data_IF_790726825976
#
_entry.id   IF_790726825976
#
_cell.length_a   1.000
_cell.length_b   1.000
_cell.length_c   1.000
_cell.angle_alpha   90.00
_cell.angle_beta   90.00
_cell.angle_gamma   90.00
#
_symmetry.space_group_name_H-M   'P 1'
#
loop_
_entity.id
_entity.type
_entity.pdbx_description
1 polymer ?
#
# COMPACT_ATOMS: atom_id res chain seq x y z
N UNK A 1 11.86 -55.13 -25.37
CA UNK A 1 10.38 -54.97 -26.13
C UNK A 1 10.05 -53.33 -26.16
N UNK A 2 10.43 -52.47 -26.97
CA UNK A 2 9.97 -52.52 -28.31
C UNK A 2 8.75 -52.33 -28.44
N UNK A 3 7.75 -51.03 -28.99
CA UNK A 3 8.20 -50.26 -29.75
C UNK A 3 7.18 -49.03 -29.50
N UNK A 4 7.22 -48.24 -29.97
CA UNK A 4 7.44 -47.38 -31.47
C UNK A 4 6.11 -46.48 -31.78
N UNK A 5 5.93 -45.08 -32.04
CA UNK A 5 4.96 -44.35 -32.37
C UNK A 5 4.45 -44.21 -33.57
N UNK A 6 3.29 -44.20 -33.99
CA UNK A 6 2.87 -43.61 -35.11
C UNK A 6 0.91 -43.84 -34.58
N UNK A 7 0.25 -42.19 -35.00
CA UNK A 7 -0.18 -42.52 -36.28
C UNK A 7 -0.74 -40.87 -36.66
N UNK A 8 -0.49 -40.54 -37.68
CA UNK A 8 -1.38 -39.34 -38.73
C UNK A 8 -2.27 -39.56 -39.71
N UNK A 9 -3.43 -38.96 -39.63
CA UNK A 9 -3.69 -38.53 -41.15
C UNK A 9 -4.59 -37.63 -40.85
N UNK A 10 -5.25 -36.16 -41.34
CA UNK A 10 -6.31 -35.74 -42.15
C UNK A 10 -7.80 -36.36 -42.23
N UNK A 11 -8.83 -34.97 -42.35
CA UNK A 11 -9.57 -34.42 -43.33
C UNK A 11 -10.58 -33.55 -42.58
N UNK A 12 -10.20 -32.72 -43.12
CA UNK A 12 -10.73 -31.50 -44.19
C UNK A 12 -12.81 -31.33 -44.33
N UNK A 13 -12.85 -30.30 -44.08
CA UNK A 13 -14.05 -29.52 -44.50
C UNK A 13 -15.58 -29.88 -44.19
N UNK A 14 -16.41 -29.08 -43.27
CA UNK A 14 -18.06 -28.53 -43.87
C UNK A 14 -18.09 -27.19 -43.63
N UNK A 15 -18.18 -26.28 -44.54
CA UNK A 15 -19.19 -25.26 -44.94
C UNK A 15 -20.62 -25.47 -44.86
N UNK A 16 -21.36 -24.89 -43.65
CA UNK A 16 -22.82 -24.94 -44.10
C UNK A 16 -23.14 -23.07 -43.68
N UNK A 17 -23.47 -22.87 -45.16
CA UNK A 17 -24.16 -21.56 -45.31
C UNK A 17 -25.67 -21.63 -44.48
N UNK A 18 -26.10 -20.35 -43.72
CA UNK A 18 -27.33 -20.32 -43.86
C UNK A 18 -27.66 -18.48 -44.04
N UNK A 19 -28.42 -18.37 -44.97
CA UNK A 19 -28.51 -16.64 -45.29
C UNK A 19 -30.16 -16.64 -44.94
N UNK A 20 -30.34 -14.77 -44.98
CA UNK A 20 -31.16 -14.52 -44.93
C UNK A 20 -32.21 -13.58 -43.61
N UNK A 21 -32.79 -12.58 -43.53
CA UNK A 21 -33.07 -11.65 -44.85
C UNK A 21 -32.41 -10.04 -43.81
N UNK A 22 -32.37 -9.11 -44.91
CA UNK A 22 -32.55 -7.58 -44.34
C UNK A 22 -33.30 -7.02 -43.80
N UNK A 23 -33.38 -6.18 -42.89
CA UNK A 23 -34.04 -5.14 -42.40
C UNK A 23 -33.33 -3.80 -42.22
N UNK A 24 -33.21 -2.73 -42.85
CA UNK A 24 -32.83 -1.38 -43.16
C UNK A 24 -33.78 -0.90 -41.59
N UNK A 25 -32.84 -0.12 -40.70
CA UNK A 25 -33.70 0.68 -39.76
C UNK A 25 -32.05 1.84 -39.97
N UNK A 26 -32.99 2.90 -40.19
CA UNK A 26 -32.51 4.47 -40.23
C UNK A 26 -31.98 4.53 -38.80
N UNK A 27 -30.28 4.94 -38.34
CA UNK A 27 -30.03 5.71 -37.34
C UNK A 27 -29.21 6.97 -37.64
N UNK A 28 -30.20 7.86 -37.53
CA UNK A 28 -29.37 9.49 -37.02
C UNK A 28 -28.45 9.58 -36.59
N UNK A 29 -27.52 10.02 -36.75
CA UNK A 29 -26.05 10.74 -36.68
C UNK A 29 -26.55 11.75 -35.14
N UNK A 30 -26.29 11.60 -34.25
CA UNK A 30 -25.95 12.54 -32.79
C UNK A 30 -24.48 12.46 -33.19
N UNK A 31 -24.03 13.81 -33.14
CA UNK A 31 -22.66 14.28 -33.04
C UNK A 31 -23.06 15.03 -31.05
N UNK A 32 -22.90 14.49 -30.72
CA UNK A 32 -22.63 15.16 -29.24
C UNK A 32 -21.41 15.77 -29.07
N UNK A 33 -21.24 16.94 -28.96
CA UNK A 33 -20.05 17.79 -28.98
C UNK A 33 -20.12 17.60 -27.47
N UNK A 34 -19.46 16.86 -26.32
CA UNK A 34 -19.54 17.06 -25.41
C UNK A 34 -18.30 18.49 -24.79
N UNK A 35 -19.11 19.33 -24.83
CA UNK A 35 -18.52 21.05 -23.89
C UNK A 35 -17.69 20.32 -22.38
N UNK A 36 -16.65 20.61 -22.03
CA UNK A 36 -15.95 20.48 -20.92
C UNK A 36 -16.43 21.76 -19.76
N UNK A 37 -17.43 20.86 -18.78
CA UNK A 37 -17.59 21.84 -17.44
C UNK A 37 -16.74 21.26 -16.41
N UNK A 38 -15.91 21.68 -16.24
CA UNK A 38 -15.47 21.79 -14.72
C UNK A 38 -16.04 21.88 -13.73
N UNK A 39 -16.97 20.94 -13.17
CA UNK A 39 -17.43 21.18 -11.81
C UNK A 39 -16.96 21.60 -10.64
N UNK A 40 -16.71 22.73 -10.47
CA UNK A 40 -16.23 22.96 -9.00
C UNK A 40 -16.96 23.21 -8.05
N UNK A 41 -16.24 22.14 -7.41
CA UNK A 41 -17.21 21.91 -6.03
C UNK A 41 -16.83 22.97 -5.12
N UNK A 42 -18.01 23.66 -4.70
CA UNK A 42 -17.44 25.11 -3.83
C UNK A 42 -17.05 24.30 -2.36
N UNK A 43 -16.16 24.62 -1.88
CA UNK A 43 -15.42 24.54 -0.45
C UNK A 43 -15.91 25.07 0.26
N UNK A 44 -16.61 24.28 1.35
CA UNK A 44 -17.10 25.41 2.31
C UNK A 44 -16.37 25.96 3.28
N UNK A 45 -14.65 25.67 3.25
CA UNK A 45 -14.13 26.41 4.13
C UNK A 45 -13.17 27.07 3.55
N UNK A 46 -12.43 27.90 4.10
CA UNK A 46 -11.61 29.46 4.00
C UNK A 46 -10.09 28.18 3.77
N UNK A 47 -9.12 28.63 3.00
CA UNK A 47 -8.02 27.51 2.67
C UNK A 47 -7.26 27.74 3.45
N UNK A 48 -7.24 28.16 4.37
CA UNK A 48 -6.11 28.02 5.34
C UNK A 48 -6.51 27.99 7.04
N UNK A 49 -7.76 27.04 6.99
CA UNK A 49 -8.76 26.64 8.00
C UNK A 49 -7.71 25.20 8.86
N UNK A 50 -7.61 25.06 9.44
CA UNK A 50 -6.99 23.65 10.03
C UNK A 50 -8.06 23.04 10.74
N UNK A 51 -8.29 22.01 10.71
CA UNK A 51 -8.60 20.64 11.75
C UNK A 51 -9.04 21.51 12.74
N UNK A 52 -10.32 21.18 13.27
CA UNK A 52 -10.56 21.45 14.39
C UNK A 52 -9.93 20.17 15.74
N UNK A 53 -9.01 20.43 15.93
CA UNK A 53 -8.37 19.05 16.77
C UNK A 53 -7.48 19.78 17.77
N UNK A 54 -7.05 18.60 18.91
CA UNK A 54 -6.09 19.23 19.72
C UNK A 54 -4.67 18.27 19.23
N UNK A 55 -4.28 19.18 18.79
CA UNK A 55 -2.84 18.87 17.96
C UNK A 55 -1.96 18.05 18.72
N UNK A 56 -1.88 18.46 20.33
CA UNK A 56 -1.03 18.35 21.02
C UNK A 56 -1.58 16.86 22.34
N UNK A 57 -2.80 16.34 21.80
CA UNK A 57 -3.11 15.45 22.09
C UNK A 57 -3.28 13.87 21.25
N UNK A 58 -2.63 14.48 19.86
CA UNK A 58 -2.61 13.24 19.02
C UNK A 58 -1.67 12.07 19.42
N UNK A 59 -2.56 11.01 19.12
CA UNK A 59 -1.50 9.41 18.86
C UNK A 59 -1.36 9.14 17.81
N UNK A 60 -1.04 7.86 17.97
CA UNK A 60 -1.11 7.15 16.20
C UNK A 60 -2.03 6.71 16.53
N UNK A 61 -3.31 7.12 16.14
CA UNK A 61 -4.52 6.72 16.25
C UNK A 61 -4.91 6.76 14.89
N UNK A 62 -5.74 6.32 14.45
CA UNK A 62 -6.70 6.35 13.08
C UNK A 62 -7.46 7.46 13.55
N UNK A 63 -7.82 8.75 12.80
CA UNK A 63 -8.22 9.99 12.81
C UNK A 63 -8.64 9.85 11.71
N UNK A 64 -9.80 9.46 10.79
CA UNK A 64 -10.22 9.33 9.68
C UNK A 64 -10.57 11.10 8.73
N UNK A 65 -9.67 11.35 7.69
CA UNK A 65 -9.24 12.47 7.09
C UNK A 65 -10.83 12.67 6.24
N UNK A 66 -11.06 13.46 5.34
CA UNK A 66 -11.78 13.97 4.68
C UNK A 66 -12.07 13.09 3.43
N UNK A 67 -10.71 13.10 2.97
CA UNK A 67 -10.72 12.43 1.55
C UNK A 67 -9.33 11.25 1.47
N UNK A 68 -9.77 10.21 0.40
CA UNK A 68 -8.72 8.82 0.27
C UNK A 68 -8.92 8.77 -1.43
N UNK A 69 -7.76 8.52 -2.01
CA UNK A 69 -8.09 8.13 -3.47
C UNK A 69 -8.02 6.62 -3.51
N UNK A 70 -8.77 6.27 -4.46
CA UNK A 70 -8.87 5.15 -5.07
C UNK A 70 -8.64 4.84 -6.68
N UNK A 71 -8.23 3.60 -6.59
CA UNK A 71 -8.33 3.05 -8.26
C UNK A 71 -7.75 1.29 -8.28
N UNK A 72 -8.38 1.10 -9.41
CA UNK A 72 -8.81 -0.34 -9.60
C UNK A 72 -8.58 -1.01 -11.01
N UNK A 73 -8.09 -2.12 -10.82
CA UNK A 73 -7.49 -2.96 -12.00
C UNK A 73 -7.78 -4.21 -12.01
N UNK A 74 -8.12 -5.00 -13.09
CA UNK A 74 -7.90 -6.59 -13.30
C UNK A 74 -6.73 -6.81 -13.42
N UNK A 75 -6.61 -8.48 -13.19
CA UNK A 75 -5.29 -9.10 -13.18
C UNK A 75 -4.24 -8.70 -14.37
N UNK A 76 -5.18 -8.60 -15.33
CA UNK A 76 -4.42 -8.61 -16.84
C UNK A 76 -4.52 -7.24 -17.49
N UNK A 77 -4.66 -6.10 -16.72
CA UNK A 77 -5.08 -4.94 -17.18
C UNK A 77 -3.83 -4.14 -16.83
N UNK A 78 -3.81 -2.50 -17.03
CA UNK A 78 -3.03 -1.76 -16.55
C UNK A 78 -3.83 -1.08 -15.43
N UNK A 79 -3.63 0.08 -13.90
CA UNK A 79 -4.08 0.89 -13.34
C UNK A 79 -4.63 1.52 -14.43
N UNK A 80 -5.91 2.10 -14.57
CA UNK A 80 -6.22 3.38 -15.36
C UNK A 80 -6.17 4.83 -14.42
N UNK A 81 -7.00 5.47 -14.76
CA UNK A 81 -7.25 6.51 -13.76
C UNK A 81 -8.17 6.36 -12.56
N UNK A 82 -7.95 6.46 -11.01
CA UNK A 82 -7.84 6.67 -10.46
C UNK A 82 -9.11 8.17 -9.89
N UNK A 83 -10.26 7.73 -8.86
CA UNK A 83 -10.41 8.94 -8.27
C UNK A 83 -10.18 9.61 -6.43
N UNK A 84 -10.76 10.53 -6.30
CA UNK A 84 -10.58 11.01 -5.07
C UNK A 84 -12.06 10.82 -4.72
N UNK A 85 -12.02 10.23 -3.21
CA UNK A 85 -13.48 9.99 -2.89
C UNK A 85 -13.80 10.29 -1.64
N UNK A 86 -14.68 10.74 -0.71
CA UNK A 86 -14.37 10.83 0.76
C UNK A 86 -14.13 9.72 0.99
N UNK A 87 -13.73 9.92 2.74
CA UNK A 87 -13.29 8.80 3.29
C UNK A 87 -14.17 7.40 3.96
N UNK A 88 -14.48 6.63 3.52
CA UNK A 88 -15.54 5.50 3.71
C UNK A 88 -14.82 3.98 3.85
N UNK A 89 -14.98 3.26 4.59
CA UNK A 89 -15.26 1.70 4.20
C UNK A 89 -15.07 0.94 3.39
N UNK A 90 -14.02 0.44 2.62
CA UNK A 90 -14.17 -0.48 1.27
C UNK A 90 -15.20 -1.53 1.69
N UNK A 91 -16.13 -2.00 0.52
CA UNK A 91 -16.46 -3.16 0.44
C UNK A 91 -15.82 -4.04 -0.41
N UNK A 92 -15.34 -5.59 0.00
CA UNK A 92 -14.74 -6.57 -0.71
C UNK A 92 -15.59 -7.54 -0.60
N UNK A 93 -14.95 -8.59 -1.33
CA UNK A 93 -16.31 -9.89 -1.54
C UNK A 93 -15.41 -10.71 -0.68
N UNK A 94 -16.14 -11.87 1.04
CA UNK A 94 -15.48 -12.85 2.06
C UNK A 94 -14.36 -13.24 1.24
N UNK A 95 -14.61 -13.85 -0.03
CA UNK A 95 -13.65 -14.53 -1.21
C UNK A 95 -12.19 -13.76 -1.49
N UNK A 96 -12.23 -12.44 -0.68
CA UNK A 96 -11.14 -11.86 -1.80
C UNK A 96 -9.55 -12.60 -1.13
N UNK A 97 -8.63 -12.62 -2.46
CA UNK A 97 -7.27 -12.98 -1.85
C UNK A 97 -6.79 -12.28 -1.08
N UNK A 98 -6.68 -10.88 -0.73
CA UNK A 98 -6.39 -10.24 0.90
C UNK A 98 -7.21 -10.77 2.01
N UNK A 99 -7.66 -11.00 2.09
CA UNK A 99 -8.56 -11.83 3.21
C UNK A 99 -8.19 -13.13 3.77
N UNK A 100 -8.44 -13.73 2.29
CA UNK A 100 -7.83 -15.94 2.76
C UNK A 100 -6.44 -15.99 2.50
N UNK A 101 -5.53 -15.27 1.64
CA UNK A 101 -4.13 -15.84 1.15
C UNK A 101 -3.48 -14.73 1.88
N UNK A 102 -3.99 -13.08 2.43
CA UNK A 102 -2.95 -12.06 2.67
C UNK A 102 -2.44 -11.13 0.89
N UNK A 103 -2.83 -11.56 0.22
CA UNK A 103 -2.12 -10.65 -0.94
C UNK A 103 -2.58 -9.32 -0.89
N UNK A 104 -1.64 -8.62 -0.22
CA UNK A 104 -1.60 -7.23 -0.08
C UNK A 104 -0.36 -6.66 0.10
N UNK A 105 -0.14 -5.37 -0.14
CA UNK A 105 1.24 -4.62 -0.01
C UNK A 105 0.80 -2.84 0.91
N UNK A 106 1.66 -2.52 1.43
CA UNK A 106 1.34 -1.25 1.90
C UNK A 106 2.86 -0.47 1.97
N UNK A 107 2.10 1.08 1.91
CA UNK A 107 3.47 2.04 2.16
C UNK A 107 3.36 2.86 3.29
N UNK A 108 4.50 3.88 3.18
CA UNK A 108 4.10 4.84 4.52
C UNK A 108 4.81 6.13 4.13
N UNK A 109 4.63 7.21 3.85
CA UNK A 109 5.01 8.44 4.36
C UNK A 109 4.37 9.41 5.03
N UNK A 110 5.03 10.74 4.92
CA UNK A 110 4.41 12.04 5.59
C UNK A 110 4.53 13.04 4.75
N UNK A 111 3.62 13.61 4.81
CA UNK A 111 3.19 15.07 4.58
C UNK A 111 3.75 16.22 5.97
N UNK A 112 4.68 17.28 5.47
CA UNK A 112 4.95 17.97 7.12
C UNK A 112 4.61 19.38 6.11
N UNK A 113 3.87 20.02 6.96
CA UNK A 113 3.95 21.69 6.90
C UNK A 113 5.33 22.49 7.23
N UNK A 114 6.26 23.13 6.48
CA UNK A 114 6.92 23.89 7.11
C UNK A 114 6.69 25.02 7.81
N UNK A 115 7.61 25.89 8.56
CA UNK A 115 7.24 26.97 8.89
C UNK A 115 6.57 28.40 8.15
N UNK A 116 7.37 28.25 6.82
CA UNK A 116 6.95 29.16 5.92
C UNK A 116 5.05 28.50 4.84
N UNK A 117 4.94 27.68 5.30
CA UNK A 117 3.73 26.67 4.70
C UNK A 117 3.46 26.55 3.72
N UNK A 118 4.79 25.70 3.22
CA UNK A 118 5.46 24.71 2.11
C UNK A 118 4.54 23.67 2.93
N UNK A 119 4.27 22.38 2.31
CA UNK A 119 4.06 21.24 2.57
C UNK A 119 4.88 20.00 1.60
N UNK A 120 5.65 19.52 2.25
CA UNK A 120 7.01 18.45 2.05
C UNK A 120 6.37 17.02 1.98
N UNK A 121 6.98 15.97 1.10
CA UNK A 121 6.60 15.09 1.31
C UNK A 121 8.36 14.35 0.68
N UNK A 122 8.49 13.93 1.33
CA UNK A 122 9.73 12.92 1.38
C UNK A 122 9.96 11.67 0.19
N UNK A 123 10.66 11.94 -0.80
CA UNK A 123 10.83 10.65 -1.84
C UNK A 123 9.61 9.84 -1.83
N UNK A 124 8.45 10.38 -2.29
CA UNK A 124 7.32 9.51 -2.23
C UNK A 124 7.59 8.76 -3.56
N UNK A 125 8.36 9.12 -4.53
CA UNK A 125 9.03 8.11 -5.34
C UNK A 125 9.37 6.78 -5.27
N UNK A 126 10.50 6.87 -4.06
CA UNK A 126 11.05 5.83 -3.43
C UNK A 126 10.42 4.66 -3.00
N UNK A 127 9.48 5.44 -2.41
CA UNK A 127 7.71 4.21 -1.74
C UNK A 127 7.12 3.85 -2.71
N UNK A 128 6.77 4.33 -3.77
CA UNK A 128 6.33 3.98 -5.32
C UNK A 128 7.32 2.65 -5.70
N UNK A 129 8.56 2.57 -5.96
CA UNK A 129 9.30 1.90 -6.31
C UNK A 129 9.52 0.27 -5.19
N UNK A 130 9.71 0.70 -4.34
CA UNK A 130 9.60 -0.32 -3.13
C UNK A 130 8.17 -0.97 -3.29
N UNK A 131 6.91 -0.22 -3.29
CA UNK A 131 5.84 -1.09 -3.48
C UNK A 131 5.42 -1.83 -5.03
N UNK A 132 6.16 -1.14 -5.98
CA UNK A 132 6.11 -1.74 -7.40
C UNK A 132 7.13 -3.34 -7.30
N UNK A 133 8.45 -2.99 -6.34
CA UNK A 133 8.90 -4.35 -6.27
C UNK A 133 8.45 -5.15 -5.55
N UNK A 134 7.44 -4.70 -4.45
CA UNK A 134 6.63 -5.93 -3.13
C UNK A 134 5.52 -6.48 -4.30
N UNK A 135 4.72 -5.59 -5.48
CA UNK A 135 4.01 -6.09 -6.13
C UNK A 135 4.06 -6.93 -7.08
N UNK A 136 5.53 -7.13 -7.70
CA UNK A 136 6.15 -8.33 -8.53
C UNK A 136 6.03 -9.24 -7.51
N UNK A 137 7.09 -9.51 -6.39
CA UNK A 137 6.84 -10.49 -5.60
C UNK A 137 5.48 -11.09 -5.41
N UNK A 138 4.87 -10.71 -5.01
CA UNK A 138 3.49 -11.01 -4.76
C UNK A 138 2.43 -11.28 -5.95
N UNK A 139 3.04 -11.49 -7.04
CA UNK A 139 2.34 -11.50 -7.80
C UNK A 139 0.86 -10.69 -8.47
N UNK A 140 1.38 -9.41 -8.56
CA UNK A 140 0.17 -8.29 -8.51
C UNK A 140 0.94 -6.95 -9.46
N UNK A 141 -0.07 -6.76 -10.33
CA UNK A 141 -0.27 -5.36 -10.86
C UNK A 141 0.05 -4.42 -10.15
N UNK A 142 0.87 -3.43 -10.47
CA UNK A 142 1.52 -2.23 -9.98
C UNK A 142 1.15 -0.77 -10.15
N UNK A 143 0.66 0.18 -9.90
CA UNK A 143 0.03 1.73 -10.46
C UNK A 143 1.97 1.66 -10.88
N UNK A 144 2.18 2.91 -11.74
CA UNK A 144 2.94 3.21 -12.28
C UNK A 144 3.75 4.53 -11.10
N UNK A 145 5.23 4.57 -10.88
CA UNK A 145 5.40 5.53 -9.93
C UNK A 145 4.94 6.81 -10.06
N UNK A 146 4.64 7.60 -11.25
CA UNK A 146 3.93 8.47 -11.27
C UNK A 146 2.54 8.49 -11.00
N UNK A 147 1.66 7.27 -11.52
CA UNK A 147 0.07 7.26 -10.77
C UNK A 147 0.44 6.99 -9.07
N UNK A 148 1.28 6.55 -8.61
CA UNK A 148 1.55 6.51 -7.28
C UNK A 148 1.71 7.87 -6.61
N UNK A 149 2.46 8.57 -7.16
CA UNK A 149 2.90 9.59 -6.49
C UNK A 149 2.01 10.87 -6.69
N UNK A 150 1.38 11.23 -7.58
CA UNK A 150 0.18 12.10 -7.69
C UNK A 150 -0.99 11.19 -7.08
N UNK A 151 -0.82 10.37 -7.15
CA UNK A 151 -2.41 9.92 -6.34
C UNK A 151 -1.97 10.02 -4.65
N UNK A 152 -0.85 10.25 -3.97
CA UNK A 152 -0.08 10.72 -2.72
C UNK A 152 -0.48 12.14 -2.53
N UNK A 153 -0.23 12.54 -3.73
CA UNK A 153 0.07 14.28 -3.78
C UNK A 153 -1.61 15.06 -3.70
N UNK A 154 -2.78 14.26 -4.73
CA UNK A 154 -3.73 14.61 -4.70
C UNK A 154 -4.32 14.24 -2.87
N UNK A 155 -4.05 13.22 -2.41
CA UNK A 155 -4.92 12.84 -1.12
C UNK A 155 -4.42 13.81 0.08
N UNK A 156 -3.03 14.20 -0.08
CA UNK A 156 -2.70 15.20 0.73
C UNK A 156 -3.12 16.37 0.70
N UNK A 157 -3.29 16.78 -0.69
CA UNK A 157 -3.81 18.07 -1.10
C UNK A 157 -5.05 18.40 -0.93
N UNK A 158 -6.21 17.44 -0.77
CA UNK A 158 -7.51 17.17 -0.60
C UNK A 158 -7.50 17.04 1.32
N UNK A 159 -6.76 17.19 1.73
CA UNK A 159 -6.53 16.70 3.33
C UNK A 159 -5.53 17.65 3.96
N UNK A 160 -5.17 19.17 2.94
CA UNK A 160 -4.58 20.21 3.46
C UNK A 160 -4.88 20.48 4.63
N UNK A 161 -6.04 20.64 5.19
CA UNK A 161 -6.28 21.28 6.99
C UNK A 161 -6.05 20.07 8.03
N UNK A 162 -6.07 18.60 7.49
CA UNK A 162 -5.62 17.89 8.31
C UNK A 162 -3.98 17.79 8.79
N UNK A 163 -3.43 18.49 8.05
CA UNK A 163 -2.22 18.40 8.22
C UNK A 163 -1.14 19.21 9.02
N UNK A 164 -0.82 18.59 10.35
CA UNK A 164 -0.62 19.31 11.58
C UNK A 164 0.21 20.68 11.19
N UNK A 165 0.22 21.77 12.64
CA UNK A 165 0.84 22.82 12.40
C UNK A 165 2.54 22.79 12.70
N UNK A 166 3.27 23.51 11.91
CA UNK A 166 4.98 23.36 11.95
C UNK A 166 4.82 22.93 13.47
N UNK A 167 6.16 21.94 14.17
CA UNK A 167 6.65 21.23 15.27
C UNK A 167 5.29 20.29 15.92
N UNK A 168 4.15 20.19 15.60
CA UNK A 168 3.15 19.40 15.91
C UNK A 168 3.08 17.88 15.50
N UNK A 169 3.60 18.06 14.24
CA UNK A 169 3.49 16.28 13.88
C UNK A 169 3.14 16.10 12.30
N UNK A 170 2.93 15.49 11.46
CA UNK A 170 2.72 15.10 10.67
C UNK A 170 1.26 14.39 9.85
N UNK A 171 1.33 14.53 8.80
CA UNK A 171 0.18 13.79 8.03
C UNK A 171 0.49 12.28 7.77
N UNK A 172 0.22 11.45 8.26
CA UNK A 172 0.40 9.87 7.94
C UNK A 172 0.04 9.63 6.52
N UNK A 173 0.32 9.08 5.35
CA UNK A 173 0.06 8.86 4.23
C UNK A 173 0.10 7.34 4.28
N UNK A 174 -1.21 6.29 4.06
CA UNK A 174 -0.81 5.41 3.94
C UNK A 174 -1.65 4.79 2.21
N UNK A 175 -0.62 4.40 1.58
CA UNK A 175 -0.79 3.75 0.58
C UNK A 175 -1.11 2.26 0.54
N UNK A 176 -1.98 1.75 0.39
CA UNK A 176 -2.45 0.23 0.05
C UNK A 176 -2.45 -0.55 -1.53
N UNK A 177 -1.95 -1.35 -1.54
CA UNK A 177 -2.22 -2.62 -3.16
C UNK A 177 -2.66 -3.58 -2.55
N UNK A 178 -4.02 -4.17 -2.56
CA UNK A 178 -4.91 -4.80 -2.37
C UNK A 178 -5.28 -6.23 -3.26
N UNK A 179 -5.25 -7.57 -3.27
CA UNK A 179 -6.01 -8.45 -4.05
C UNK A 179 -7.57 -8.47 -3.52
N UNK A 180 -7.91 -7.76 -3.84
CA UNK A 180 -9.78 -7.80 -3.98
C UNK A 180 -10.84 -8.33 -4.51
N UNK A 181 -9.82 -8.72 -5.66
CA UNK A 181 -11.53 -9.51 -6.61
C UNK A 181 -11.55 -11.04 -5.95
N UNK A 182 -12.81 -11.91 -6.17
CA UNK A 182 -12.88 -12.98 -5.24
C UNK A 182 -12.17 -14.13 -6.17
N UNK A 183 -11.45 -14.99 -5.16
CA UNK A 183 -10.48 -16.41 -5.38
C UNK A 183 -10.77 -17.65 -4.16
N UNK A 184 -11.00 -18.40 -4.30
CA UNK A 184 -11.11 -19.74 -3.35
C UNK A 184 -9.64 -20.46 -3.67
N UNK A 185 -9.39 -20.64 -4.89
CA UNK A 185 -8.20 -21.16 -5.21
C UNK A 185 -7.12 -20.38 -5.14
N UNK A 186 -5.70 -21.29 -4.45
CA UNK A 186 -4.79 -20.62 -4.01
C UNK A 186 -4.18 -19.62 -5.54
N UNK A 187 -4.08 -18.69 -5.78
CA UNK A 187 -3.68 -17.77 -6.87
C UNK A 187 -3.96 -16.11 -6.85
N UNK A 188 -3.07 -15.59 -8.26
CA UNK A 188 -3.16 -14.44 -7.76
C UNK A 188 -5.17 -13.94 -8.21
N UNK A 189 -5.08 -12.67 -7.58
CA UNK A 189 -6.32 -11.99 -7.23
C UNK A 189 -7.28 -11.51 -8.62
N UNK A 190 -8.04 -11.82 -9.10
CA UNK A 190 -8.34 -11.77 -10.42
C UNK A 190 -8.65 -9.77 -10.79
N UNK A 191 -9.23 -9.29 -9.18
CA UNK A 191 -9.16 -7.57 -9.29
C UNK A 191 -7.92 -7.18 -8.63
N UNK A 192 -7.81 -6.03 -8.26
CA UNK A 192 -6.93 -4.74 -7.53
C UNK A 192 -7.09 -3.93 -7.26
N UNK A 193 -7.39 -3.57 -5.96
CA UNK A 193 -7.67 -2.17 -5.71
C UNK A 193 -6.03 -1.44 -4.58
N UNK A 194 -5.83 -0.66 -5.68
CA UNK A 194 -5.11 0.86 -4.92
C UNK A 194 -5.61 1.84 -4.16
N UNK A 195 -5.00 2.02 -3.11
CA UNK A 195 -5.66 3.10 -2.10
C UNK A 195 -5.09 4.11 -1.54
N UNK A 196 -5.29 4.85 -1.14
CA UNK A 196 -4.39 6.19 -0.63
C UNK A 196 -5.17 7.00 0.71
N UNK A 197 -4.98 6.40 1.66
CA UNK A 197 -6.05 7.51 2.96
C UNK A 197 -4.53 8.39 4.10
N UNK A 198 -5.13 9.08 4.55
CA UNK A 198 -4.07 9.86 5.45
C UNK A 198 -4.78 9.70 7.37
N UNK A 199 -4.24 10.01 8.37
CA UNK A 199 -4.21 10.56 9.20
C UNK A 199 -2.95 11.06 10.35
N UNK A 200 -3.73 11.97 10.79
CA UNK A 200 -2.83 13.06 11.52
C UNK A 200 -2.28 12.05 12.51
N UNK A 201 -0.52 12.72 12.63
CA UNK A 201 -0.07 11.48 13.49
C UNK A 201 1.34 12.54 14.80
N UNK A 202 1.73 12.52 15.87
CA UNK A 202 2.26 13.32 16.12
C UNK A 202 3.56 12.84 16.21
N UNK A 203 4.65 13.35 16.07
CA UNK A 203 5.94 13.30 16.09
C UNK A 203 6.12 12.08 17.18
N UNK A 204 7.09 11.17 17.25
CA UNK A 204 6.72 9.63 17.92
C UNK A 204 7.89 9.91 18.93
N UNK A 205 9.09 10.63 19.01
CA UNK A 205 9.88 11.02 20.53
C UNK A 205 9.43 12.67 20.53
N UNK A 206 9.08 12.49 21.70
CA UNK A 206 9.07 14.36 22.02
C UNK A 206 10.29 14.53 22.65
N UNK A 207 11.50 15.73 22.58
CA UNK A 207 12.36 15.79 23.54
C UNK A 207 12.03 15.19 24.95
N UNK A 208 12.80 14.30 25.04
CA UNK A 208 12.77 14.07 26.72
C UNK A 208 12.01 12.34 26.61
N UNK A 209 11.89 12.23 25.64
CA UNK A 209 11.52 10.28 25.61
C UNK A 209 12.45 9.69 26.59
N UNK A 210 12.27 8.61 27.16
CA UNK A 210 12.82 7.34 27.94
C UNK A 210 13.63 6.53 26.36
N UNK A 211 14.64 6.05 26.32
CA UNK A 211 15.27 5.06 25.55
C UNK A 211 14.16 4.59 25.88
N UNK A 212 14.89 3.47 24.32
CA UNK A 212 13.71 1.84 24.30
C UNK A 212 14.77 1.10 24.73
N UNK A 213 14.39 0.26 25.23
CA UNK A 213 14.80 -0.84 25.68
C UNK A 213 14.24 -1.96 25.19
N UNK A 214 14.71 -2.87 24.25
CA UNK A 214 14.43 -4.02 23.69
C UNK A 214 15.29 -5.69 24.23
N UNK A 215 13.94 -6.29 23.63
CA UNK A 215 14.21 -7.96 23.76
C UNK A 215 14.26 -8.34 23.03
N UNK A 216 15.87 -9.29 22.88
CA UNK A 216 15.74 -10.05 21.68
C UNK A 216 15.61 -11.65 22.04
N UNK A 217 14.62 -11.66 21.04
CA UNK A 217 13.72 -13.21 20.81
C UNK A 217 14.47 -14.39 20.42
N UNK A 218 14.90 -15.45 21.14
CA UNK A 218 15.85 -16.30 20.08
C UNK A 218 14.77 -17.42 19.52
N UNK A 219 13.29 -17.09 20.18
CA UNK A 219 12.02 -18.02 19.47
C UNK A 219 11.82 -17.71 18.12
N UNK A 220 11.10 -16.66 18.07
CA UNK A 220 10.51 -15.90 17.00
C UNK A 220 11.50 -15.30 15.85
N UNK A 221 11.04 -15.79 14.54
CA UNK A 221 12.11 -15.02 13.63
C UNK A 221 11.46 -13.98 13.19
N UNK A 222 11.76 -13.13 12.18
CA UNK A 222 11.56 -12.08 11.81
C UNK A 222 10.76 -12.23 10.23
N UNK A 223 11.82 -12.77 9.41
CA UNK A 223 11.96 -13.18 8.24
C UNK A 223 12.85 -14.15 7.78
N UNK A 224 13.09 -14.80 6.86
CA UNK A 224 13.84 -16.03 6.55
C UNK A 224 14.49 -15.76 5.33
N UNK A 225 15.47 -16.02 5.01
CA UNK A 225 16.21 -16.08 3.31
C UNK A 225 14.94 -17.09 2.42
N UNK A 226 14.84 -16.71 1.16
CA UNK A 226 13.39 -17.04 1.06
C UNK A 226 12.21 -16.34 0.54
N UNK A 227 11.82 -16.52 2.23
CA UNK A 227 10.73 -15.77 2.50
C UNK A 227 10.19 -13.86 1.78
N UNK A 228 9.00 -13.42 2.01
CA UNK A 228 8.70 -12.39 1.62
C UNK A 228 9.15 -10.93 2.97
N UNK A 229 10.57 -11.10 3.61
CA UNK A 229 10.99 -10.30 4.55
C UNK A 229 11.70 -8.98 3.80
N UNK A 230 12.31 -9.21 2.81
CA UNK A 230 12.29 -7.65 1.88
C UNK A 230 11.17 -6.92 1.21
N UNK A 231 9.78 -7.45 1.35
CA UNK A 231 8.29 -6.55 1.18
C UNK A 231 8.06 -6.13 1.98
N UNK A 232 7.43 -5.01 2.10
CA UNK A 232 6.13 -4.30 2.62
C UNK A 232 4.44 -4.65 2.89
N UNK A 233 4.67 -6.54 2.53
CA UNK A 233 3.59 -7.34 2.63
C UNK A 233 2.84 -7.45 3.90
N UNK A 234 1.08 -7.23 3.76
CA UNK A 234 0.62 -7.64 5.04
C UNK A 234 1.15 -8.59 6.19
N UNK A 235 1.48 -9.83 4.89
CA UNK A 235 2.03 -11.74 5.98
C UNK A 235 3.48 -10.95 6.60
N UNK A 236 4.12 -10.26 6.42
CA UNK A 236 4.93 -10.21 6.91
C UNK A 236 4.51 -9.72 8.80
N UNK A 237 3.79 -9.02 8.84
CA UNK A 237 3.54 -8.15 10.34
C UNK A 237 2.19 -9.05 11.31
N UNK A 238 1.59 -10.00 10.95
CA UNK A 238 0.86 -10.18 12.15
C UNK A 238 1.92 -11.76 12.49
N UNK A 239 2.73 -12.47 12.06
CA UNK A 239 3.38 -13.03 12.85
C UNK A 239 3.84 -12.46 13.51
N UNK A 240 4.36 -11.29 13.37
CA UNK A 240 5.47 -10.89 14.87
C UNK A 240 4.81 -10.60 16.03
N UNK A 241 3.26 -10.22 15.98
CA UNK A 241 2.53 -9.78 16.89
C UNK A 241 2.75 -10.61 18.35
N UNK A 242 2.91 -11.80 17.92
CA UNK A 242 3.42 -12.66 19.00
C UNK A 242 4.33 -12.33 20.48
N UNK A 243 5.45 -12.06 19.63
CA UNK A 243 6.88 -11.78 19.72
C UNK A 243 6.68 -10.30 20.18
N UNK A 244 5.98 -9.52 19.79
CA UNK A 244 5.92 -7.97 20.67
C UNK A 244 4.95 -8.44 21.98
N UNK A 245 3.90 -9.16 22.04
CA UNK A 245 3.35 -8.85 22.75
C UNK A 245 4.01 -9.92 24.28
N UNK A 246 5.09 -10.80 23.81
CA UNK A 246 5.74 -11.15 25.33
C UNK A 246 6.80 -10.19 25.42
N UNK A 247 7.27 -9.15 24.63
CA UNK A 247 8.77 -8.18 24.84
C UNK A 247 7.43 -7.30 25.77
N UNK A 248 6.41 -6.96 25.68
CA UNK A 248 6.01 -6.18 26.57
C UNK A 248 5.31 -7.10 28.12
N UNK A 249 4.77 -7.98 27.91
CA UNK A 249 4.29 -9.05 29.02
C UNK A 249 6.03 -8.83 29.87
N UNK A 250 6.89 -8.77 29.57
CA UNK A 250 8.15 -9.12 29.66
C UNK A 250 9.02 -7.94 30.58
N UNK A 251 8.29 -6.31 30.33
CA UNK A 251 8.69 -4.60 30.76
C UNK A 251 9.43 -4.20 29.78
N UNK A 252 9.48 -4.98 28.50
CA UNK A 252 10.47 -4.11 27.15
C UNK A 252 9.69 -3.60 26.26
N UNK A 253 9.67 -2.59 26.18
CA UNK A 253 9.66 -1.84 24.71
C UNK A 253 9.17 -2.64 23.23
N UNK A 254 10.09 -3.02 22.92
CA UNK A 254 9.76 -3.70 21.57
C UNK A 254 11.02 -4.83 21.04
N UNK A 255 10.80 -5.94 20.32
CA UNK A 255 11.88 -7.17 19.85
C UNK A 255 12.71 -6.44 18.55
N UNK A 256 14.17 -6.88 19.10
CA UNK A 256 15.51 -6.80 18.48
C UNK A 256 15.34 -8.41 17.56
N UNK A 257 15.27 -8.22 16.65
CA UNK A 257 15.38 -9.70 15.77
C UNK A 257 16.52 -10.35 15.60
N UNK A 258 16.53 -11.19 15.71
CA UNK A 258 17.91 -12.13 15.07
C UNK A 258 17.97 -12.97 13.62
N UNK A 259 18.88 -13.19 12.66
CA UNK A 259 18.42 -13.82 11.87
C UNK A 259 18.35 -15.11 12.00
N UNK A 260 17.30 -15.31 11.02
CA UNK A 260 16.63 -16.96 11.11
C UNK A 260 17.64 -18.01 10.75
N UNK A 261 18.55 -17.62 10.79
CA UNK A 261 19.61 -18.97 10.41
C UNK A 261 20.30 -19.41 11.10
N UNK A 262 21.53 -18.57 11.82
CA UNK A 262 22.39 -18.61 12.57
C UNK A 262 21.78 -17.99 13.94
N UNK A 263 20.52 -17.36 14.30
CA UNK A 263 20.20 -17.21 15.09
C UNK A 263 21.58 -16.13 16.06
N UNK A 264 21.93 -15.25 15.20
CA UNK A 264 23.47 -14.40 15.80
C UNK A 264 23.10 -13.26 15.42
N UNK A 265 22.74 -12.68 14.21
CA UNK A 265 23.39 -11.69 13.46
C UNK A 265 22.16 -10.88 13.66
N UNK A 266 22.58 -9.52 14.48
CA UNK A 266 21.23 -8.63 14.68
C UNK A 266 20.29 -7.76 13.13
N UNK A 267 19.12 -7.92 12.97
CA UNK A 267 18.27 -7.60 11.98
C UNK A 267 17.56 -6.26 12.14
N UNK A 268 16.75 -6.45 12.91
CA UNK A 268 15.62 -5.43 13.01
C UNK A 268 15.00 -5.00 14.10
N UNK A 269 14.62 -3.81 14.15
CA UNK A 269 13.73 -3.50 15.54
C UNK A 269 12.14 -3.50 14.64
N UNK A 270 11.40 -3.58 15.61
CA UNK A 270 9.86 -3.82 14.87
C UNK A 270 9.39 -2.78 13.72
N UNK A 271 9.88 -1.71 13.27
CA UNK A 271 9.23 -0.30 12.62
C UNK A 271 10.24 0.31 11.67
N UNK A 272 10.92 -0.93 11.86
CA UNK A 272 12.78 -0.01 10.83
C UNK A 272 12.77 -0.70 9.51
N UNK A 273 12.13 -0.71 8.38
CA UNK A 273 12.56 -1.13 7.26
C UNK A 273 13.13 -0.78 6.88
N UNK A 274 13.90 -2.37 6.62
CA UNK A 274 15.75 -2.23 5.54
C UNK A 274 15.99 -1.45 4.25
N UNK A 275 16.04 -0.41 4.44
CA UNK A 275 16.50 -0.19 2.61
C UNK A 275 17.44 -1.00 1.69
N UNK A 276 17.46 -1.17 0.79
CA UNK A 276 17.90 -2.36 0.23
C UNK A 276 19.87 -2.03 0.36
N UNK A 277 20.15 -0.99 1.16
CA UNK A 277 21.88 -0.70 0.98
C UNK A 277 21.76 -0.64 2.79
N UNK A 278 22.82 -1.56 2.59
CA UNK A 278 23.55 -2.15 4.16
C UNK A 278 24.38 -1.17 5.24
N UNK A 279 24.09 -0.16 5.34
CA UNK A 279 24.70 1.18 5.44
C UNK A 279 23.89 1.47 7.07
N UNK A 280 23.01 1.60 7.13
CA UNK A 280 22.20 1.88 8.22
C UNK A 280 22.38 1.38 9.43
N UNK A 281 22.45 -0.22 9.25
CA UNK A 281 23.15 -0.57 10.79
C UNK A 281 23.98 -0.42 11.74
N UNK A 282 25.09 0.24 10.62
CA UNK A 282 26.73 0.34 11.21
C UNK A 282 26.85 1.50 11.75
N UNK A 283 25.65 2.52 11.79
CA UNK A 283 25.86 4.15 12.59
C UNK A 283 24.79 3.63 13.73
N UNK A 284 23.99 2.79 13.33
CA UNK A 284 22.88 2.91 14.83
C UNK A 284 23.80 1.43 16.19
N UNK A 285 24.03 0.96 15.58
CA UNK A 285 25.19 -0.15 16.79
C UNK A 285 26.31 0.34 17.27
N UNK A 286 27.02 2.02 16.62
CA UNK A 286 28.31 2.23 16.86
C UNK A 286 27.73 3.63 17.60
N UNK A 287 26.44 3.70 17.60
CA UNK A 287 25.86 5.01 18.98
C UNK A 287 25.02 4.42 20.17
N UNK A 288 25.18 2.86 20.36
CA UNK A 288 24.54 2.15 21.48
C UNK A 288 25.92 1.61 22.23
N UNK A 289 27.03 1.05 22.16
CA UNK A 289 27.94 0.54 22.31
C UNK A 289 28.93 1.32 23.05
N UNK A 290 28.91 2.91 22.88
CA UNK A 290 29.93 3.73 23.56
C UNK A 290 29.07 4.84 24.21
#
# INVERSE_FOLDING_TARGET
MVQGSSYICSLVQSLRSASFPSKLANYSGYTSRAASNSLRHPSTYSEDEYADVDWDKLGFGLTPTDYMYVMRCSKDDNFKEGRLSRYANIEISPSAGVLNYGQGIYEGTKANRTEDGRILLFRPDQNATRMMHGAERMCMPSPSIQQFVDAVKETVFANKRWIPPPGKGSLYVRPLLVGTGPILGLAPAPEYTFLVYASPVRNYFKEGTAPLNLYIDEEFVRASPGGAGGVKTITNYAPVLKAIARAKDRGFSDVLYLDAVNRKYLEEAKLITKEPRWTIYREIVSQLLL
#
